data_IF_221097550621
#
_entry.id   IF_221097550621
#
_cell.length_a   1.000
_cell.length_b   1.000
_cell.length_c   1.000
_cell.angle_alpha   90.00
_cell.angle_beta   90.00
_cell.angle_gamma   90.00
#
_symmetry.space_group_name_H-M   'P 1'
#
loop_
_entity.id
_entity.type
_entity.pdbx_description
1 polymer ?
#
# COMPACT_ATOMS: atom_id res chain seq x y z
N UNK A 1 13.09 -4.38 1.32
CA UNK A 1 11.91 -4.58 1.44
C UNK A 1 11.40 -6.06 0.94
N UNK A 2 11.04 -6.75 1.76
CA UNK A 2 10.68 -8.46 1.27
C UNK A 2 9.09 -8.59 0.41
N UNK A 3 8.93 -9.03 -0.60
CA UNK A 3 7.75 -9.36 -0.79
C UNK A 3 7.44 -10.73 0.21
N UNK A 4 6.51 -10.92 0.61
CA UNK A 4 5.96 -11.87 1.55
C UNK A 4 5.25 -12.56 0.63
N UNK A 5 4.51 -11.88 -0.56
CA UNK A 5 3.67 -12.95 -1.78
C UNK A 5 4.16 -11.64 -2.63
N UNK A 6 4.78 -12.15 -3.92
CA UNK A 6 4.52 -11.75 -5.20
C UNK A 6 3.33 -11.83 -6.27
N UNK A 7 2.74 -10.88 -6.05
CA UNK A 7 1.52 -10.92 -6.58
C UNK A 7 1.20 -11.27 -8.25
N UNK A 8 0.72 -12.04 -9.35
CA UNK A 8 0.45 -12.21 -10.29
C UNK A 8 -0.35 -11.80 -11.43
N UNK A 9 -0.42 -10.60 -10.56
CA UNK A 9 -1.46 -8.84 -11.12
C UNK A 9 -0.18 -8.82 -12.67
N UNK A 10 -0.98 -7.73 -13.35
CA UNK A 10 -0.90 -6.58 -14.48
C UNK A 10 0.18 -5.73 -13.30
N UNK A 11 2.00 -5.46 -13.55
CA UNK A 11 2.36 -4.35 -13.23
C UNK A 11 1.39 -3.17 -13.44
N UNK A 12 1.77 -2.53 -12.42
CA UNK A 12 1.16 -1.20 -11.46
C UNK A 12 1.94 -0.18 -12.67
N UNK A 13 0.87 0.77 -13.83
CA UNK A 13 1.49 2.13 -14.32
C UNK A 13 0.84 3.16 -13.92
N UNK A 14 1.33 4.43 -13.82
CA UNK A 14 1.37 5.62 -13.54
C UNK A 14 -0.23 6.15 -13.73
N UNK A 15 -0.96 6.67 -13.08
CA UNK A 15 -2.08 6.40 -13.18
C UNK A 15 -2.88 5.71 -12.89
N UNK A 16 -2.89 4.17 -12.45
CA UNK A 16 -3.47 3.00 -12.56
C UNK A 16 -4.19 3.20 -11.52
N UNK A 17 -5.79 3.08 -10.48
CA UNK A 17 -6.30 2.99 -9.78
C UNK A 17 -6.18 1.77 -8.92
N UNK A 18 -5.58 1.70 -7.72
CA UNK A 18 -5.91 0.48 -7.06
C UNK A 18 -6.42 0.42 -5.68
N UNK A 19 -6.68 -0.81 -4.87
CA UNK A 19 -7.33 -0.98 -3.69
C UNK A 19 -6.18 -2.13 -2.84
N UNK A 20 -5.82 -1.60 -2.09
CA UNK A 20 -5.18 -1.67 -1.32
C UNK A 20 -5.58 -1.91 0.22
N UNK A 21 -5.10 -3.60 0.98
CA UNK A 21 -5.15 -3.94 2.66
C UNK A 21 -3.60 -3.50 3.14
N UNK A 22 -3.80 -2.27 4.20
CA UNK A 22 -2.47 -1.71 4.47
C UNK A 22 -2.74 -2.25 5.88
N UNK A 23 -1.77 -2.29 7.05
CA UNK A 23 -1.43 -2.07 8.53
C UNK A 23 -0.32 -1.23 9.04
N UNK A 24 -0.38 -0.46 9.73
CA UNK A 24 0.87 0.98 10.15
C UNK A 24 0.68 0.16 11.35
N UNK A 25 2.41 0.11 11.59
CA UNK A 25 2.71 -0.16 12.87
C UNK A 25 3.44 0.83 13.55
N UNK A 26 3.90 1.04 15.09
CA UNK A 26 5.30 1.78 15.23
C UNK A 26 6.12 1.34 15.44
N UNK A 27 7.36 1.60 15.89
CA UNK A 27 8.50 1.43 16.11
C UNK A 27 8.36 0.44 17.71
N UNK A 28 7.27 0.77 18.08
CA UNK A 28 7.22 0.25 19.69
C UNK A 28 6.03 -1.04 19.51
N UNK A 29 5.95 -1.68 18.16
CA UNK A 29 4.95 -2.54 17.94
C UNK A 29 3.49 -2.96 18.16
N UNK A 30 3.10 -1.22 18.77
CA UNK A 30 1.84 -1.12 18.42
C UNK A 30 1.38 -1.08 17.28
N UNK A 31 0.05 -1.12 16.67
CA UNK A 31 -0.64 -0.88 15.28
C UNK A 31 -1.48 0.09 15.63
N UNK A 32 -1.16 0.85 15.04
CA UNK A 32 -1.68 2.41 14.99
C UNK A 32 -2.79 2.61 13.95
N UNK A 33 -2.42 2.00 13.04
CA UNK A 33 -3.94 2.05 11.89
C UNK A 33 -4.16 0.45 10.84
N UNK A 34 -5.08 -0.15 10.60
CA UNK A 34 -5.42 -0.79 9.91
C UNK A 34 -6.59 -0.89 8.66
N UNK A 35 -6.64 -0.92 7.67
CA UNK A 35 -7.52 -0.92 6.81
C UNK A 35 -8.70 -2.44 6.95
N UNK A 36 -7.92 -3.26 7.18
CA UNK A 36 -8.89 -4.61 7.00
C UNK A 36 -9.86 -4.18 8.75
N UNK A 37 -8.90 -4.01 9.68
CA UNK A 37 -9.46 -3.74 11.36
C UNK A 37 -10.72 -2.24 10.82
N UNK A 38 -10.71 -1.84 9.59
CA UNK A 38 -11.61 -0.91 9.12
C UNK A 38 -12.64 -1.51 8.39
N UNK A 39 -12.77 -2.63 7.63
CA UNK A 39 -13.02 -3.50 6.94
C UNK A 39 -13.33 -2.89 5.65
N UNK A 40 -12.72 -1.60 5.02
CA UNK A 40 -13.02 -0.90 3.90
C UNK A 40 -10.89 -0.94 3.18
N UNK A 41 -11.28 -1.58 1.86
CA UNK A 41 -9.84 -1.28 1.51
C UNK A 41 -9.91 -0.06 0.82
N UNK A 42 -8.48 1.10 0.86
CA UNK A 42 -7.98 2.07 0.62
C UNK A 42 -7.60 2.14 -0.93
N UNK A 43 -8.60 3.14 -1.51
CA UNK A 43 -7.99 3.30 -2.98
C UNK A 43 -7.09 4.18 -3.40
N UNK A 44 -5.59 4.12 -3.73
CA UNK A 44 -5.07 4.90 -4.08
C UNK A 44 -4.53 4.74 -5.96
N UNK A 45 -4.17 6.10 -5.76
CA UNK A 45 -3.44 6.25 -7.15
C UNK A 45 -2.17 6.12 -7.94
N UNK A 46 -1.78 5.15 -8.41
CA UNK A 46 -0.35 4.92 -8.70
C UNK A 46 0.52 5.91 -9.36
N UNK A 47 1.53 6.41 -8.79
CA UNK A 47 2.08 7.68 -9.66
C UNK A 47 1.68 8.78 -9.48
N UNK A 48 0.39 9.19 -9.31
CA UNK A 48 -0.13 10.77 -8.56
C UNK A 48 0.23 11.70 -7.96
N UNK A 49 1.90 11.07 -7.14
CA UNK A 49 2.24 12.13 -6.10
C UNK A 49 1.49 12.26 -4.57
N UNK A 50 0.30 11.73 -4.36
CA UNK A 50 -0.97 12.44 -3.60
C UNK A 50 -0.32 11.85 -2.16
N UNK A 51 0.18 10.30 -1.99
CA UNK A 51 0.05 9.72 -1.31
C UNK A 51 1.39 9.53 -0.48
N UNK A 52 1.75 9.50 1.23
CA UNK A 52 2.66 9.17 1.80
C UNK A 52 4.04 9.02 1.24
N UNK A 53 5.28 9.10 1.14
CA UNK A 53 6.35 9.56 -0.16
C UNK A 53 6.87 7.69 -0.03
N UNK A 54 6.64 6.77 0.96
CA UNK A 54 7.07 5.83 1.30
C UNK A 54 6.06 4.43 1.09
N UNK A 55 5.18 4.88 0.39
CA UNK A 55 4.57 4.39 -0.60
C UNK A 55 4.55 3.44 -2.31
N UNK A 56 4.79 4.84 -2.78
CA UNK A 56 5.66 4.52 -4.14
C UNK A 56 6.65 4.43 -4.17
N UNK A 57 7.66 3.90 -2.96
CA UNK A 57 8.89 2.99 -3.05
C UNK A 57 8.59 2.26 -2.85
N UNK A 58 7.48 1.36 -2.49
CA UNK A 58 7.17 0.62 -1.64
C UNK A 58 6.13 -0.46 -2.62
N UNK A 59 5.51 0.27 -3.72
CA UNK A 59 5.30 -0.58 -4.83
C UNK A 59 5.85 -0.35 -6.41
N UNK A 60 6.99 0.32 -6.21
CA UNK A 60 8.06 -0.09 -7.18
C UNK A 60 8.77 -1.36 -6.94
N UNK A 61 8.04 -2.49 -7.55
CA UNK A 61 8.60 -4.02 -7.54
C UNK A 61 8.77 -3.67 -8.88
#
# INVERSE_FOLDING_TARGET
MTDLRVGKGRVLEPGDTVTVHYDVWRKDGKKVDSSRDKGKPLPFLYGGGVVMPGWDMGLEG
#
